data_IF_106921139741
#
_entry.id   IF_106921139741
#
_cell.length_a   1.000
_cell.length_b   1.000
_cell.length_c   1.000
_cell.angle_alpha   90.00
_cell.angle_beta   90.00
_cell.angle_gamma   90.00
#
_symmetry.space_group_name_H-M   'P 1'
#
loop_
_entity.id
_entity.type
_entity.pdbx_description
1 polymer ?
#
# COMPACT_ATOMS: atom_id res chain seq x y z
N UNK A 1 1.57 -16.88 -2.27
CA UNK A 1 0.37 -15.65 -2.88
C UNK A 1 -0.99 -16.26 -1.86
N UNK A 2 -1.57 -15.20 -1.82
CA UNK A 2 -3.55 -15.68 -1.61
C UNK A 2 -4.26 -15.85 -2.65
N UNK A 3 -5.25 -16.11 -2.72
CA UNK A 3 -6.11 -16.75 -4.18
C UNK A 3 -6.66 -15.18 -4.04
N UNK A 4 -6.14 -13.90 -4.11
CA UNK A 4 -6.97 -12.18 -3.84
C UNK A 4 -8.31 -12.23 -4.79
N UNK A 5 -8.39 -11.11 -5.42
CA UNK A 5 -9.16 -10.95 -6.54
C UNK A 5 -8.78 -11.18 -8.13
N UNK A 6 -7.21 -11.10 -7.98
CA UNK A 6 -6.26 -10.87 -8.99
C UNK A 6 -6.07 -12.26 -10.06
N UNK A 7 -5.60 -13.24 -8.54
CA UNK A 7 -5.41 -14.91 -8.89
C UNK A 7 -6.30 -15.68 -8.63
N UNK A 8 -7.56 -15.06 -8.31
CA UNK A 8 -8.80 -16.08 -7.97
C UNK A 8 -9.52 -17.00 -9.44
N UNK A 9 -9.90 -17.95 -8.93
CA UNK A 9 -10.84 -18.23 -10.00
C UNK A 9 -11.83 -17.74 -10.25
N UNK A 10 -12.83 -17.73 -11.19
CA UNK A 10 -14.27 -17.10 -11.38
C UNK A 10 -14.87 -17.15 -10.26
N UNK A 11 -15.67 -18.23 -9.56
CA UNK A 11 -16.46 -18.29 -8.55
C UNK A 11 -15.68 -17.37 -7.36
N UNK A 12 -14.48 -17.96 -7.01
CA UNK A 12 -14.16 -16.99 -6.13
C UNK A 12 -13.66 -15.49 -6.07
N UNK A 13 -13.72 -15.08 -7.51
CA UNK A 13 -13.68 -13.72 -7.67
C UNK A 13 -15.04 -13.00 -7.71
N UNK A 14 -16.02 -13.83 -8.17
CA UNK A 14 -17.38 -13.32 -8.50
C UNK A 14 -17.98 -13.28 -7.02
N UNK A 15 -17.54 -13.78 -6.35
CA UNK A 15 -18.22 -13.47 -4.55
C UNK A 15 -17.64 -12.64 -4.12
N UNK A 16 -16.23 -12.65 -4.03
CA UNK A 16 -15.29 -11.12 -3.58
C UNK A 16 -15.61 -9.94 -4.00
N UNK A 17 -15.71 -9.84 -5.52
CA UNK A 17 -15.61 -8.24 -6.37
C UNK A 17 -17.25 -7.99 -5.58
N UNK A 18 -18.11 -8.57 -5.61
CA UNK A 18 -19.27 -8.52 -5.27
C UNK A 18 -19.59 -8.14 -3.77
N UNK A 19 -18.74 -8.25 -2.91
CA UNK A 19 -18.67 -7.92 -1.62
C UNK A 19 -17.80 -6.25 -1.85
N UNK A 20 -16.56 -6.47 -2.13
CA UNK A 20 -15.77 -4.88 -2.09
C UNK A 20 -16.04 -3.59 -3.21
N UNK A 21 -17.36 -4.50 -4.60
CA UNK A 21 -17.22 -3.16 -5.48
C UNK A 21 -17.90 -1.88 -5.17
N UNK A 22 -19.03 -2.34 -4.08
CA UNK A 22 -19.50 -1.39 -3.38
C UNK A 22 -19.12 -0.33 -2.68
N UNK A 23 -17.89 -0.33 -1.89
CA UNK A 23 -17.14 0.48 -1.19
C UNK A 23 -16.43 1.22 -2.46
N UNK A 24 -16.34 1.35 -3.99
CA UNK A 24 -15.90 2.07 -4.57
C UNK A 24 -17.17 3.39 -5.09
N UNK A 25 -18.05 3.92 -4.35
CA UNK A 25 -19.15 5.08 -5.06
C UNK A 25 -18.65 6.41 -5.10
N UNK A 26 -19.14 6.92 -5.61
CA UNK A 26 -18.42 8.38 -6.26
C UNK A 26 -18.41 9.08 -4.48
N UNK A 27 -19.26 8.50 -3.63
CA UNK A 27 -19.00 10.00 -2.82
C UNK A 27 -17.57 9.48 -1.82
N UNK A 28 -17.63 8.16 -1.93
CA UNK A 28 -15.66 7.53 -1.09
C UNK A 28 -14.84 8.28 -2.34
N UNK A 29 -14.85 7.70 -3.35
CA UNK A 29 -14.16 8.57 -4.51
C UNK A 29 -13.71 10.19 -4.17
N UNK A 30 -15.15 11.14 -4.11
CA UNK A 30 -14.57 12.61 -3.69
C UNK A 30 -14.23 12.96 -2.56
N UNK A 31 -14.20 11.63 -1.04
CA UNK A 31 -13.64 11.67 -0.22
C UNK A 31 -12.25 11.48 -0.31
N UNK A 32 -12.03 10.41 -1.02
CA UNK A 32 -10.61 10.23 -1.45
C UNK A 32 -9.55 11.23 -2.17
N UNK A 33 -10.54 11.80 -2.85
CA UNK A 33 -9.94 13.01 -3.65
C UNK A 33 -8.90 14.22 -2.46
N UNK A 34 -9.98 14.13 -1.24
CA UNK A 34 -9.23 15.26 -0.40
C UNK A 34 -7.61 14.36 0.29
N UNK A 35 -7.99 13.42 0.53
CA UNK A 35 -6.52 12.22 0.72
C UNK A 35 -5.59 12.43 0.10
N UNK A 36 -5.41 12.96 -1.34
CA UNK A 36 -4.75 12.53 -2.05
C UNK A 36 -3.90 13.78 -2.34
N UNK A 37 -4.88 15.10 -2.38
CA UNK A 37 -4.53 16.13 -1.84
C UNK A 37 -3.50 16.56 -0.94
N UNK A 38 -4.19 16.08 0.19
CA UNK A 38 -2.68 16.16 1.89
C UNK A 38 -1.68 15.38 1.41
N UNK A 39 -1.83 14.31 0.68
CA UNK A 39 -0.72 13.33 0.72
C UNK A 39 0.03 13.79 -0.21
N UNK A 40 -0.30 14.83 -1.77
CA UNK A 40 0.52 15.39 -2.59
C UNK A 40 1.23 16.39 -2.15
N UNK A 41 0.49 17.05 -1.10
CA UNK A 41 1.08 18.41 0.03
C UNK A 41 1.97 18.08 0.79
N UNK A 42 1.63 17.35 1.60
CA UNK A 42 3.05 16.28 2.19
C UNK A 42 4.42 15.85 1.47
N UNK A 43 4.46 15.70 0.27
CA UNK A 43 5.09 15.29 -1.06
C UNK A 43 5.79 16.77 -1.25
N UNK A 44 5.03 17.77 -1.32
CA UNK A 44 5.56 18.99 -1.92
C UNK A 44 6.10 19.68 -1.03
N UNK A 45 5.56 19.78 0.15
CA UNK A 45 5.93 20.55 1.68
C UNK A 45 7.85 19.69 1.62
N UNK A 46 7.62 18.49 2.10
CA UNK A 46 9.26 17.46 1.30
C UNK A 46 10.31 17.78 0.18
N UNK A 47 9.70 18.47 -0.65
CA UNK A 47 10.81 18.81 -1.37
C UNK A 47 10.80 20.51 -1.11
N UNK A 48 9.89 20.99 -1.21
CA UNK A 48 10.42 22.52 -0.79
C UNK A 48 11.40 22.26 0.21
N UNK A 49 10.93 21.79 1.54
CA UNK A 49 12.14 21.30 2.74
C UNK A 49 13.92 21.13 1.79
N UNK A 50 13.85 20.43 0.90
CA UNK A 50 15.15 19.95 0.41
C UNK A 50 15.25 20.64 -0.38
N UNK A 51 14.81 21.65 -1.35
CA UNK A 51 15.28 22.88 -1.80
C UNK A 51 16.01 23.88 -0.72
N UNK A 52 15.13 24.23 0.33
CA UNK A 52 15.84 25.19 1.02
C UNK A 52 17.03 25.13 1.95
N UNK A 53 17.01 23.72 2.52
CA UNK A 53 18.41 23.08 2.68
C UNK A 53 19.30 23.60 1.92
N UNK A 54 19.37 23.16 0.56
CA UNK A 54 20.29 23.01 -0.21
C UNK A 54 20.67 24.40 -0.71
N UNK A 55 19.64 25.23 -0.87
CA UNK A 55 20.09 26.85 -1.19
C UNK A 55 20.64 27.61 -0.26
N UNK A 56 20.68 27.44 1.43
CA UNK A 56 21.35 27.47 2.51
C UNK A 56 22.94 27.03 2.12
N UNK A 57 23.32 25.70 2.02
CA UNK A 57 24.70 24.94 1.85
C UNK A 57 25.65 25.55 0.41
N UNK A 58 25.07 26.34 -0.43
CA UNK A 58 25.91 26.75 -1.25
C UNK A 58 25.41 26.27 -2.71
N UNK A 59 24.25 25.99 -2.83
CA UNK A 59 23.52 26.16 -4.14
C UNK A 59 24.24 24.42 -4.95
N UNK A 60 24.03 23.68 -4.79
CA UNK A 60 24.44 22.66 -5.31
C UNK A 60 23.19 21.39 -6.01
N UNK A 61 23.41 21.11 -7.05
CA UNK A 61 22.02 20.40 -7.67
C UNK A 61 22.01 19.59 -6.89
N UNK A 62 20.10 19.03 -6.63
CA UNK A 62 19.28 18.27 -5.81
C UNK A 62 19.21 17.28 -6.95
N UNK A 63 19.68 15.96 -6.53
CA UNK A 63 19.23 14.65 -7.58
C UNK A 63 17.97 14.12 -6.71
N UNK A 64 17.05 13.83 -7.24
CA UNK A 64 16.00 13.38 -6.38
C UNK A 64 15.43 12.27 -7.66
N UNK A 65 15.19 11.16 -6.98
CA UNK A 65 14.69 9.63 -7.13
C UNK A 65 13.05 9.74 -7.20
N UNK A 66 12.42 10.58 -8.46
CA UNK A 66 11.16 10.75 -8.29
C UNK A 66 10.15 9.23 -8.59
N UNK A 67 10.78 7.62 -9.01
CA UNK A 67 10.66 6.50 -8.98
C UNK A 67 10.24 6.25 -7.32
N UNK A 68 11.26 6.67 -7.01
CA UNK A 68 10.81 5.96 -5.05
C UNK A 68 9.76 7.34 -4.40
N UNK A 69 9.99 8.51 -4.96
CA UNK A 69 8.90 9.55 -4.33
C UNK A 69 7.73 9.20 -4.70
N UNK A 70 7.43 8.83 -5.69
CA UNK A 70 6.03 8.52 -6.25
C UNK A 70 5.20 7.46 -5.50
N UNK A 71 6.30 6.41 -5.31
CA UNK A 71 5.57 4.90 -4.74
C UNK A 71 5.30 5.25 -3.73
N UNK A 72 6.48 5.77 -2.41
CA UNK A 72 5.96 6.05 -1.53
C UNK A 72 4.52 6.90 -1.09
N UNK A 73 4.04 8.17 -2.20
CA UNK A 73 3.08 8.93 -2.06
C UNK A 73 2.62 8.03 -2.61
N UNK A 74 2.35 7.27 -3.44
CA UNK A 74 0.98 6.00 -3.70
C UNK A 74 0.58 4.67 -2.44
N UNK A 75 1.75 4.69 -1.69
CA UNK A 75 1.49 3.74 -0.61
C UNK A 75 0.67 4.51 0.72
N UNK A 76 1.35 5.62 0.95
CA UNK A 76 0.45 6.42 1.66
C UNK A 76 -1.00 6.89 1.48
N UNK A 77 -1.46 7.11 0.18
CA UNK A 77 -2.66 7.40 -0.67
C UNK A 77 -3.55 6.12 -0.13
N UNK A 78 -2.66 4.74 -0.70
CA UNK A 78 -3.42 3.50 -0.20
C UNK A 78 -3.70 3.08 0.72
N UNK A 79 -2.73 3.49 1.97
CA UNK A 79 -2.68 3.05 3.26
C UNK A 79 -3.44 3.65 3.93
N UNK A 80 -4.04 5.49 3.66
CA UNK A 80 -5.02 6.09 4.06
C UNK A 80 -6.50 5.73 3.46
N UNK A 81 -6.49 5.38 2.33
CA UNK A 81 -7.51 5.51 1.34
C UNK A 81 -8.09 4.03 1.64
N UNK A 82 -7.52 2.90 1.77
CA UNK A 82 -7.74 1.43 1.64
C UNK A 82 -8.02 0.97 3.36
N UNK A 83 -7.11 1.06 4.01
CA UNK A 83 -6.57 0.75 5.32
C UNK A 83 -6.71 1.50 6.55
N UNK A 84 -7.00 2.68 6.23
CA UNK A 84 -6.96 3.48 6.87
C UNK A 84 -5.72 3.84 7.84
N UNK A 85 -4.98 3.59 7.41
CA UNK A 85 -3.40 3.86 8.09
C UNK A 85 -2.60 4.38 7.22
N UNK A 86 -1.62 5.17 8.61
CA UNK A 86 -0.68 6.29 7.49
C UNK A 86 0.66 5.30 7.57
N UNK A 87 1.17 4.83 6.43
CA UNK A 87 2.33 4.31 6.73
C UNK A 87 3.84 5.69 6.44
N UNK A 88 3.39 6.52 7.06
CA UNK A 88 4.33 8.13 6.90
C UNK A 88 5.51 7.81 5.66
N UNK A 89 5.10 6.70 5.01
CA UNK A 89 6.38 6.39 3.45
C UNK A 89 6.85 7.69 3.15
N UNK A 90 6.26 8.82 2.58
CA UNK A 90 6.65 10.31 2.51
C UNK A 90 8.02 11.08 3.40
N UNK A 91 7.64 10.92 4.43
CA UNK A 91 8.96 11.22 5.26
C UNK A 91 9.71 10.12 5.90
N UNK A 92 9.54 8.86 6.47
CA UNK A 92 10.73 8.16 6.75
C UNK A 92 10.70 6.71 5.85
N UNK A 93 11.28 5.84 5.53
CA UNK A 93 11.34 4.65 5.38
C UNK A 93 11.08 3.30 6.28
N UNK A 94 9.32 3.24 5.60
CA UNK A 94 8.87 1.98 6.54
C UNK A 94 9.24 1.12 5.90
N UNK A 95 9.91 0.08 7.24
CA UNK A 95 10.27 -1.72 6.96
C UNK A 95 9.03 -2.56 6.45
N UNK A 96 8.00 -2.10 6.06
CA UNK A 96 7.02 -2.78 5.39
C UNK A 96 7.02 -2.08 3.66
N UNK A 97 7.13 -0.90 3.68
CA UNK A 97 7.66 -0.63 2.12
C UNK A 97 8.63 -1.45 1.05
N UNK A 98 9.23 -1.24 1.92
CA UNK A 98 10.53 -2.36 1.23
C UNK A 98 10.51 -3.91 1.27
N UNK A 99 9.69 -4.00 2.20
CA UNK A 99 9.02 -5.75 2.10
C UNK A 99 7.65 -5.79 1.02
N UNK A 100 7.27 -4.73 0.57
CA UNK A 100 6.33 -4.37 -0.68
C UNK A 100 6.93 -4.41 -2.01
N UNK A 101 8.46 -3.35 -1.80
CA UNK A 101 8.30 -3.48 -3.25
C UNK A 101 9.58 -5.03 -3.69
N UNK A 102 9.97 -5.23 -2.14
CA UNK A 102 10.88 -6.90 -2.32
C UNK A 102 9.93 -7.95 -3.25
N UNK A 103 8.63 -7.87 -2.88
CA UNK A 103 7.27 -9.14 -3.56
C UNK A 103 7.02 -8.58 -4.52
N UNK A 104 6.79 -6.84 -4.83
CA UNK A 104 6.20 -6.80 -6.30
C UNK A 104 7.50 -6.75 -7.18
N UNK A 105 8.86 -6.89 -6.70
CA UNK A 105 9.67 -7.08 -7.71
C UNK A 105 9.47 -8.37 -8.08
N UNK A 106 9.63 -9.33 -6.55
CA UNK A 106 9.64 -10.89 -6.99
C UNK A 106 8.18 -11.05 -7.76
N UNK A 107 7.17 -11.04 -7.46
CA UNK A 107 6.15 -11.14 -8.27
C UNK A 107 5.92 -10.66 -9.69
N UNK A 108 6.75 -9.42 -10.39
CA UNK A 108 7.03 -9.14 -11.56
C UNK A 108 7.95 -10.60 -12.11
N UNK A 109 8.84 -10.96 -11.71
CA UNK A 109 10.01 -11.56 -12.16
C UNK A 109 9.27 -13.27 -12.42
N UNK A 110 8.24 -13.34 -11.45
CA UNK A 110 7.87 -14.31 -11.52
C UNK A 110 6.40 -14.21 -12.89
N UNK A 111 6.29 -13.26 -13.16
CA UNK A 111 5.33 -13.64 -14.47
C UNK A 111 5.83 -13.08 -15.75
N UNK A 112 7.23 -12.86 -15.69
CA UNK A 112 8.29 -12.77 -16.70
C UNK A 112 8.96 -13.89 -17.27
N UNK A 113 9.60 -14.89 -16.26
CA UNK A 113 10.55 -15.64 -15.90
C UNK A 113 9.73 -17.08 -16.84
N UNK A 114 10.53 -17.80 -17.90
CA UNK A 114 10.16 -19.28 -18.06
C UNK A 114 10.08 -20.49 -17.44
N UNK A 115 10.81 -20.38 -16.59
CA UNK A 115 10.74 -21.39 -15.45
C UNK A 115 10.49 -21.42 -14.27
N UNK A 116 9.89 -21.75 -13.75
CA UNK A 116 8.72 -22.00 -12.78
C UNK A 116 9.07 -22.57 -11.35
N UNK A 117 10.33 -22.09 -10.97
CA UNK A 117 11.59 -23.06 -10.01
C UNK A 117 10.86 -22.41 -8.96
N UNK A 118 10.10 -21.75 -8.34
CA UNK A 118 9.02 -21.27 -7.19
C UNK A 118 7.88 -22.23 -7.34
N UNK A 119 7.27 -23.13 -7.72
CA UNK A 119 7.01 -24.44 -8.03
C UNK A 119 7.53 -25.68 -7.25
N UNK A 120 8.74 -25.68 -7.72
CA UNK A 120 9.67 -26.67 -7.59
C UNK A 120 9.67 -27.19 -5.39
N UNK A 121 9.02 -27.86 -5.04
CA UNK A 121 9.04 -28.89 -3.45
C UNK A 121 11.05 -27.93 -3.23
N UNK A 122 11.08 -27.71 -1.75
CA UNK A 122 12.55 -27.23 -1.51
C UNK A 122 13.24 -26.07 -2.02
N UNK A 123 12.92 -25.88 -3.26
CA UNK A 123 13.35 -24.76 -3.55
C UNK A 123 12.79 -22.92 -2.71
N UNK A 124 12.11 -23.33 -1.55
CA UNK A 124 12.27 -22.13 -0.96
C UNK A 124 13.14 -22.14 -0.31
N UNK A 125 13.62 -23.41 0.30
CA UNK A 125 14.84 -23.26 1.03
C UNK A 125 16.29 -23.03 0.62
N UNK A 126 16.47 -24.19 -0.43
CA UNK A 126 18.02 -23.45 -1.43
C UNK A 126 17.80 -22.30 -2.01
N UNK A 127 16.76 -21.29 -2.71
CA UNK A 127 17.10 -20.36 -2.94
C UNK A 127 17.07 -19.24 -2.15
N UNK A 128 17.93 -18.10 -2.16
CA UNK A 128 17.73 -16.96 -1.13
C UNK A 128 16.52 -16.06 -1.31
N UNK A 129 16.56 -15.88 -2.77
CA UNK A 129 15.28 -14.85 -3.18
C UNK A 129 13.90 -15.76 -2.89
N UNK A 130 13.72 -16.80 -2.46
CA UNK A 130 12.11 -17.39 -2.04
C UNK A 130 12.42 -17.26 -0.64
N UNK A 131 13.51 -17.25 -0.03
CA UNK A 131 13.47 -17.10 1.78
C UNK A 131 13.48 -15.71 1.97
N UNK A 132 13.94 -14.55 1.12
CA UNK A 132 13.72 -13.41 1.21
C UNK A 132 12.27 -12.57 0.72
N UNK A 133 11.79 -12.89 -0.07
CA UNK A 133 10.26 -13.12 -0.45
C UNK A 133 9.44 -13.50 0.47
N UNK A 134 9.47 -14.79 1.25
CA UNK A 134 8.65 -15.03 2.68
C UNK A 134 8.49 -14.15 3.41
N UNK A 135 10.28 -14.05 3.84
CA UNK A 135 10.39 -12.66 5.30
C UNK A 135 9.50 -11.35 4.98
N UNK A 136 9.67 -11.12 3.74
CA UNK A 136 9.14 -9.98 2.93
C UNK A 136 7.68 -9.75 3.20
N UNK A 137 6.82 -10.89 2.52
CA UNK A 137 5.41 -11.50 3.01
C UNK A 137 5.41 -11.66 4.25
N UNK A 138 5.91 -11.74 5.08
CA UNK A 138 5.55 -12.40 7.04
C UNK A 138 5.75 -11.01 7.10
N UNK A 139 6.56 -9.78 7.10
CA UNK A 139 6.39 -8.35 7.62
C UNK A 139 4.94 -7.68 7.07
N UNK A 140 4.35 -7.81 5.78
CA UNK A 140 3.41 -7.29 5.11
C UNK A 140 2.35 -7.94 6.04
N UNK A 141 2.15 -9.63 5.84
CA UNK A 141 1.34 -9.85 6.55
C UNK A 141 1.05 -9.88 8.31
N UNK A 142 1.66 -9.66 8.95
CA UNK A 142 2.00 -9.09 10.56
C UNK A 142 1.48 -7.50 10.40
N UNK A 143 1.54 -6.75 9.53
CA UNK A 143 1.17 -5.51 9.22
C UNK A 143 -0.35 -5.60 9.29
N UNK A 144 -0.53 -6.25 8.34
CA UNK A 144 -2.00 -6.24 7.56
C UNK A 144 -3.20 -6.91 8.82
N UNK A 145 -2.56 -7.74 9.51
CA UNK A 145 -3.36 -8.71 10.72
C UNK A 145 -3.35 -7.28 11.63
N UNK A 146 -2.32 -6.67 12.04
CA UNK A 146 -2.64 -5.94 13.01
C UNK A 146 -3.93 -4.47 12.36
N UNK A 147 -3.66 -4.02 11.59
CA UNK A 147 -4.77 -3.61 10.81
C UNK A 147 -5.83 -4.12 10.90
N UNK A 148 -6.23 -5.09 10.31
CA UNK A 148 -7.66 -5.59 10.53
C UNK A 148 -7.98 -5.84 11.93
N UNK A 149 -7.30 -6.33 12.99
CA UNK A 149 -7.38 -6.40 14.11
C UNK A 149 -8.05 -4.44 15.02
N UNK A 150 -6.88 -4.26 14.78
CA UNK A 150 -7.48 -2.50 14.83
C UNK A 150 -8.80 -2.21 14.58
N UNK A 151 -9.45 -2.52 12.81
CA UNK A 151 -10.28 -2.04 12.41
C UNK A 151 -11.69 -2.93 13.23
N UNK A 152 -11.16 -4.12 13.42
CA UNK A 152 -11.96 -4.75 14.04
C UNK A 152 -12.20 -4.43 15.19
N UNK A 153 -11.77 -3.90 16.49
CA UNK A 153 -11.64 -3.42 17.59
C UNK A 153 -11.86 -1.77 17.84
N UNK A 154 -11.56 -1.13 17.28
CA UNK A 154 -12.13 0.31 16.78
C UNK A 154 -13.63 0.20 16.20
N UNK A 155 -14.37 -0.77 15.81
CA UNK A 155 -15.60 -0.63 15.06
C UNK A 155 -16.62 -0.08 16.18
N UNK A 156 -17.41 0.99 15.65
CA UNK A 156 -18.70 1.66 16.14
C UNK A 156 -19.24 1.23 15.38
N UNK A 157 -20.58 0.68 16.17
CA UNK A 157 -21.69 0.71 15.43
C UNK A 157 -22.34 2.25 14.26
N UNK A 158 -22.20 3.13 15.12
CA UNK A 158 -22.90 4.55 14.37
C UNK A 158 -21.77 4.83 13.62
N UNK A 159 -20.27 3.98 12.76
CA UNK A 159 -19.39 4.88 12.24
C UNK A 159 -20.02 4.00 10.20
N UNK A 160 -20.56 2.08 11.08
CA UNK A 160 -21.30 1.50 10.13
C UNK A 160 -22.21 2.20 9.62
N UNK A 161 -23.22 2.73 10.13
CA UNK A 161 -24.68 2.98 9.44
C UNK A 161 -24.45 4.68 8.81
N UNK A 162 -23.26 5.49 9.07
CA UNK A 162 -22.61 6.23 8.51
C UNK A 162 -22.25 6.34 6.81
N UNK A 163 -21.02 4.84 7.39
CA UNK A 163 -21.07 4.54 5.82
C UNK A 163 -21.90 3.97 5.29
N UNK A 164 -23.12 3.38 5.81
CA UNK A 164 -24.13 2.94 4.99
C UNK A 164 -25.20 3.53 4.36
N UNK A 165 -25.04 5.05 5.22
CA UNK A 165 -25.53 5.89 4.68
C UNK A 165 -24.66 7.42 3.54
N UNK A 166 -23.71 7.04 3.29
CA UNK A 166 -22.15 7.21 2.82
C UNK A 166 -22.25 9.21 2.73
N UNK A 167 -22.14 8.91 4.33
CA UNK A 167 -21.75 10.06 4.34
C UNK A 167 -20.29 10.31 5.25
N UNK A 168 -19.11 10.03 4.36
CA UNK A 168 -18.14 10.15 4.36
C UNK A 168 -17.18 11.06 4.75
N UNK A 169 -17.55 12.55 4.91
CA UNK A 169 -17.61 13.87 5.15
C UNK A 169 -17.52 13.71 6.67
N UNK A 170 -18.21 13.32 7.63
CA UNK A 170 -18.43 13.43 8.40
C UNK A 170 -17.92 11.89 9.78
N UNK A 171 -17.26 11.51 8.91
CA UNK A 171 -16.49 10.26 9.76
C UNK A 171 -15.14 10.72 10.36
N UNK A 172 -15.41 10.73 12.21
CA UNK A 172 -14.25 11.14 12.79
C UNK A 172 -12.34 10.19 12.83
#
# INVERSE_FOLDING_TARGET
MGKGLIPADLDTWKQRRRVIAPGFHSSYLEAMAKVFTECADRTMLKFDKLIEQEESGGGKLIELDLETEFSNLALDIIGLGVFNYDFGSITKESPVIKAVYGTLFEAEHRSTFYIPYWNIPLARWLVPRQRKFQSDLKVINDCLDGLIQNAKETRQETDVEKLQQRDYLNLK
#
